data_IF_272147409628
#
_entry.id   IF_272147409628
#
_cell.length_a   1.000
_cell.length_b   1.000
_cell.length_c   1.000
_cell.angle_alpha   90.00
_cell.angle_beta   90.00
_cell.angle_gamma   90.00
#
_symmetry.space_group_name_H-M   'P 1'
#
loop_
_entity.id
_entity.type
_entity.pdbx_description
1 polymer ?
#
# COMPACT_ATOMS: atom_id res chain seq x y z
N UNK A 1 16.45 5.85 17.75
CA UNK A 1 15.51 7.20 18.83
C UNK A 1 14.47 6.68 19.42
N UNK A 2 13.98 6.55 20.80
CA UNK A 2 12.92 6.07 20.74
C UNK A 2 11.77 6.97 21.07
N UNK A 3 10.34 6.85 19.93
CA UNK A 3 9.76 7.78 20.05
C UNK A 3 8.69 8.24 21.31
N UNK A 4 9.33 8.43 22.29
CA UNK A 4 8.80 8.50 23.51
C UNK A 4 8.06 10.01 24.26
N UNK A 5 8.90 10.91 23.57
CA UNK A 5 8.71 12.30 23.73
C UNK A 5 7.68 13.23 23.12
N UNK A 6 6.68 12.92 22.05
CA UNK A 6 5.51 13.36 21.58
C UNK A 6 3.97 13.67 22.07
N UNK A 7 3.96 12.51 22.12
CA UNK A 7 2.98 12.43 23.69
C UNK A 7 3.05 12.90 25.25
N UNK A 8 2.47 13.49 25.41
CA UNK A 8 2.52 14.08 27.09
C UNK A 8 1.03 13.17 27.35
N UNK A 9 1.45 12.20 28.81
CA UNK A 9 0.25 11.69 29.32
C UNK A 9 -0.77 12.12 29.86
N UNK A 10 -0.79 13.31 29.84
CA UNK A 10 -1.43 13.93 30.70
C UNK A 10 -2.80 14.60 30.82
N UNK A 11 -3.86 13.97 29.80
CA UNK A 11 -4.91 14.26 29.98
C UNK A 11 -6.02 12.94 29.45
N UNK A 12 -5.70 11.57 29.37
CA UNK A 12 -6.68 10.62 28.91
C UNK A 12 -7.01 9.98 30.42
N UNK A 13 -8.09 10.65 30.62
CA UNK A 13 -9.42 9.49 31.25
C UNK A 13 -9.95 8.80 30.28
N UNK A 14 -8.82 6.98 30.45
CA UNK A 14 -9.13 6.35 29.99
C UNK A 14 -10.48 5.56 30.42
N UNK A 15 -11.46 5.76 29.85
CA UNK A 15 -12.52 4.76 29.78
C UNK A 15 -12.42 3.12 29.91
N UNK A 16 -12.33 2.36 30.94
CA UNK A 16 -11.90 1.26 30.62
C UNK A 16 -12.46 0.33 29.37
N UNK A 17 -11.64 -0.13 28.39
CA UNK A 17 -12.34 -0.60 26.97
C UNK A 17 -13.47 -1.79 27.71
N UNK A 18 -14.32 -2.03 26.69
CA UNK A 18 -15.16 -2.82 26.90
C UNK A 18 -14.40 -4.15 27.27
N UNK A 19 -15.22 -5.06 27.89
CA UNK A 19 -14.19 -6.61 27.74
C UNK A 19 -14.21 -6.98 26.07
N UNK A 20 -15.04 -6.82 25.41
CA UNK A 20 -15.42 -7.22 24.17
C UNK A 20 -14.04 -6.34 23.13
N UNK A 21 -13.35 -5.34 23.35
CA UNK A 21 -12.61 -4.66 22.64
C UNK A 21 -11.59 -4.85 23.43
N UNK A 22 -11.07 -5.19 24.85
CA UNK A 22 -9.84 -5.82 25.10
C UNK A 22 -9.84 -7.22 24.67
N UNK A 23 -10.92 -8.23 24.43
CA UNK A 23 -10.80 -9.35 23.73
C UNK A 23 -10.28 -8.86 22.24
N UNK A 24 -10.96 -7.81 21.56
CA UNK A 24 -10.53 -8.32 20.24
C UNK A 24 -8.77 -7.50 20.25
N UNK A 25 -8.34 -6.59 21.19
CA UNK A 25 -7.41 -6.28 20.56
C UNK A 25 -6.13 -7.19 21.38
N UNK A 26 -6.69 -8.53 21.95
CA UNK A 26 -5.57 -9.88 22.40
C UNK A 26 -5.79 -10.33 21.19
N UNK A 27 -6.93 -10.93 21.09
CA UNK A 27 -6.82 -11.33 19.65
C UNK A 27 -5.74 -10.90 18.54
N UNK A 28 -5.86 -9.79 18.65
CA UNK A 28 -5.31 -9.16 17.07
C UNK A 28 -4.01 -8.82 17.80
N UNK A 29 -3.39 -9.22 18.44
CA UNK A 29 -2.06 -9.02 19.30
C UNK A 29 -0.95 -9.87 18.54
N UNK A 30 -1.05 -11.16 18.08
CA UNK A 30 -0.27 -11.65 17.60
C UNK A 30 -0.55 -11.66 16.30
N UNK A 31 0.71 -11.68 15.04
CA UNK A 31 0.32 -11.93 13.51
C UNK A 31 -0.72 -13.04 12.90
N UNK A 32 -0.36 -14.47 13.93
CA UNK A 32 -0.95 -15.75 13.56
C UNK A 32 -2.85 -15.45 14.08
N UNK A 33 -2.74 -14.69 15.67
CA UNK A 33 -4.19 -14.19 15.67
C UNK A 33 -4.88 -13.34 14.65
N UNK A 34 -4.00 -12.41 14.18
CA UNK A 34 -4.47 -11.39 13.10
C UNK A 34 -4.88 -12.24 11.59
N UNK A 35 -4.06 -12.96 11.28
CA UNK A 35 -4.19 -13.78 10.22
C UNK A 35 -5.41 -14.91 10.50
N UNK A 36 -5.69 -15.20 11.37
CA UNK A 36 -7.08 -16.19 11.48
C UNK A 36 -8.42 -15.57 11.47
N UNK A 37 -8.09 -14.22 13.00
CA UNK A 37 -9.30 -13.33 12.20
C UNK A 37 -9.66 -13.11 10.74
N UNK A 38 -8.88 -12.40 10.46
CA UNK A 38 -9.10 -11.86 9.13
C UNK A 38 -9.46 -13.17 8.39
N UNK A 39 -9.03 -14.19 8.15
CA UNK A 39 -9.78 -15.51 7.30
C UNK A 39 -10.67 -15.88 7.73
N UNK A 40 -11.63 -15.52 8.92
CA UNK A 40 -12.54 -15.81 9.39
C UNK A 40 -13.17 -14.53 9.27
N UNK A 41 -13.28 -13.59 8.79
CA UNK A 41 -14.10 -12.79 8.81
C UNK A 41 -15.21 -12.54 7.51
N UNK A 42 -16.42 -12.09 7.47
CA UNK A 42 -17.19 -12.62 6.58
C UNK A 42 -16.55 -12.09 5.32
N UNK A 43 -16.62 -10.79 5.13
CA UNK A 43 -16.25 -10.67 4.12
C UNK A 43 -14.91 -11.03 3.17
N UNK A 44 -14.16 -11.09 3.96
CA UNK A 44 -12.80 -11.78 2.60
C UNK A 44 -12.95 -13.63 3.13
N UNK A 45 -13.67 -14.14 3.53
CA UNK A 45 -14.05 -15.38 3.09
C UNK A 45 -14.92 -15.91 2.62
N UNK A 46 -15.87 -14.79 2.29
CA UNK A 46 -17.40 -14.71 1.29
C UNK A 46 -16.87 -14.60 0.24
N UNK A 47 -15.40 -13.49 -0.34
CA UNK A 47 -14.81 -13.38 -1.42
C UNK A 47 -13.47 -14.37 -1.59
N UNK A 48 -13.27 -15.51 -0.87
CA UNK A 48 -12.56 -16.09 -1.09
C UNK A 48 -11.18 -15.49 -1.02
N UNK A 49 -10.72 -14.41 -0.48
CA UNK A 49 -9.49 -13.66 -0.21
C UNK A 49 -9.40 -14.67 1.63
N UNK A 50 -7.49 -15.00 1.08
CA UNK A 50 -6.95 -15.38 2.28
C UNK A 50 -5.49 -14.77 2.55
N UNK A 51 -5.30 -14.44 3.58
CA UNK A 51 -4.14 -14.25 4.28
C UNK A 51 -3.15 -15.76 4.74
N UNK A 52 -2.13 -15.80 3.46
CA UNK A 52 -1.19 -16.80 3.81
C UNK A 52 -0.16 -16.73 4.85
N UNK A 53 0.33 -15.54 4.92
CA UNK A 53 1.29 -15.25 5.76
C UNK A 53 1.03 -13.57 6.48
N UNK A 54 1.96 -13.34 7.21
CA UNK A 54 1.84 -11.98 8.32
C UNK A 54 3.06 -12.21 9.27
N UNK A 55 4.48 -11.05 9.14
CA UNK A 55 5.73 -12.02 9.65
C UNK A 55 5.30 -11.46 10.79
N UNK A 56 6.63 -11.82 11.71
CA UNK A 56 6.36 -11.44 13.22
C UNK A 56 6.09 -9.59 13.35
N UNK A 57 7.08 -9.30 12.64
CA UNK A 57 7.27 -7.77 12.75
C UNK A 57 6.45 -6.90 12.11
N UNK A 58 5.22 -7.91 11.35
CA UNK A 58 4.06 -7.06 10.28
C UNK A 58 5.25 -6.28 8.84
N UNK A 59 6.46 -6.61 8.62
CA UNK A 59 6.68 -6.13 7.61
C UNK A 59 6.52 -6.79 6.16
N UNK A 60 6.09 -8.10 6.38
CA UNK A 60 5.39 -8.00 5.15
C UNK A 60 4.28 -9.10 5.22
N UNK A 61 3.14 -9.46 4.24
CA UNK A 61 1.94 -10.04 4.56
C UNK A 61 2.10 -11.05 2.72
N UNK A 62 1.45 -11.84 2.80
CA UNK A 62 1.10 -12.48 1.93
C UNK A 62 -0.60 -13.06 1.65
N UNK A 63 -1.11 -12.38 0.68
CA UNK A 63 -2.47 -12.66 0.10
C UNK A 63 -2.78 -13.48 -0.81
N UNK A 64 -3.55 -14.20 -1.31
CA UNK A 64 -4.05 -14.76 -2.13
C UNK A 64 -5.56 -15.12 -2.48
N UNK A 65 -6.01 -15.06 -3.62
CA UNK A 65 -7.44 -15.36 -3.52
C UNK A 65 -7.61 -17.57 -4.14
N UNK A 66 -8.84 -18.00 -3.59
CA UNK A 66 -9.08 -18.99 -3.32
C UNK A 66 -10.24 -18.75 -4.06
N UNK A 67 -10.53 -20.20 -5.62
CA UNK A 67 -11.40 -19.73 -6.16
C UNK A 67 -12.32 -20.93 -5.60
N UNK A 68 -13.67 -20.10 -5.58
CA UNK A 68 -15.14 -21.14 -5.24
C UNK A 68 -15.78 -20.90 -5.84
N UNK A 69 -16.93 -21.97 -6.67
CA UNK A 69 -18.16 -21.58 -7.51
C UNK A 69 -18.92 -20.22 -7.45
N UNK A 70 -18.75 -19.56 -5.86
CA UNK A 70 -19.89 -18.65 -5.43
C UNK A 70 -18.73 -17.27 -5.43
N UNK A 71 -17.25 -17.49 -5.95
CA UNK A 71 -16.67 -15.97 -5.76
C UNK A 71 -16.24 -15.81 -7.11
N UNK A 72 -16.61 -16.20 -8.19
CA UNK A 72 -16.10 -16.09 -9.37
C UNK A 72 -17.06 -15.01 -10.36
N UNK A 73 -16.63 -14.26 -11.01
CA UNK A 73 -17.89 -13.32 -11.46
C UNK A 73 -18.32 -14.16 -13.34
N UNK A 74 -18.97 -13.78 -13.66
CA UNK A 74 -19.45 -14.43 -15.18
C UNK A 74 -18.76 -15.15 -16.14
N UNK A 75 -17.58 -14.69 -16.13
CA UNK A 75 -16.54 -15.11 -17.08
C UNK A 75 -15.63 -16.50 -16.31
N UNK A 76 -16.20 -16.49 -14.89
CA UNK A 76 -15.44 -17.60 -14.27
C UNK A 76 -14.35 -17.59 -13.54
N UNK A 77 -13.64 -15.91 -13.96
CA UNK A 77 -12.35 -15.49 -13.35
C UNK A 77 -12.64 -15.06 -11.92
N UNK A 78 -11.33 -14.20 -11.23
CA UNK A 78 -11.70 -13.75 -9.95
C UNK A 78 -12.88 -12.37 -10.69
N UNK A 79 -13.81 -12.00 -9.56
CA UNK A 79 -14.58 -10.68 -9.67
C UNK A 79 -13.62 -9.43 -8.97
N UNK A 80 -13.75 -8.58 -10.10
CA UNK A 80 -12.69 -6.79 -10.21
C UNK A 80 -12.88 -6.38 -8.54
N UNK A 81 -13.85 -6.66 -8.16
CA UNK A 81 -13.70 -5.86 -6.48
C UNK A 81 -13.27 -7.12 -6.18
N UNK A 82 -13.41 -7.99 -5.82
CA UNK A 82 -12.27 -8.97 -5.25
C UNK A 82 -10.74 -8.26 -4.94
N UNK A 83 -10.17 -8.20 -6.24
CA UNK A 83 -8.57 -7.84 -6.45
C UNK A 83 -8.74 -6.59 -6.03
N UNK A 84 -9.42 -5.68 -6.16
CA UNK A 84 -9.56 -4.30 -5.25
C UNK A 84 -9.41 -4.61 -3.46
N UNK A 85 -10.02 -5.23 -3.23
CA UNK A 85 -10.34 -5.45 -1.68
C UNK A 85 -8.80 -6.20 -1.20
N UNK A 86 -8.21 -7.26 -2.42
CA UNK A 86 -7.08 -7.64 -1.81
C UNK A 86 -5.83 -6.82 -1.64
N UNK A 87 -5.86 -5.79 -2.56
CA UNK A 87 -4.99 -4.85 -2.54
C UNK A 87 -5.44 -3.38 -1.36
N UNK A 88 -6.50 -3.44 -0.74
CA UNK A 88 -6.97 -2.44 0.43
C UNK A 88 -6.63 -2.66 1.68
N UNK A 89 -6.96 -4.86 1.78
CA UNK A 89 -7.37 -4.95 3.42
C UNK A 89 -5.87 -4.96 3.99
N UNK A 90 -4.59 -5.68 3.74
CA UNK A 90 -3.42 -5.63 4.11
C UNK A 90 -2.44 -4.12 4.38
N UNK A 91 -2.63 -3.33 3.32
CA UNK A 91 -1.59 -2.06 3.15
C UNK A 91 -1.58 -1.34 4.53
N UNK A 92 -2.72 -0.74 4.61
CA UNK A 92 -2.69 -0.09 5.85
C UNK A 92 -3.01 -0.38 7.29
N UNK A 93 -3.28 -1.98 7.61
CA UNK A 93 -3.26 -2.83 8.27
C UNK A 93 -1.61 -3.21 8.80
N UNK A 94 -1.02 -3.42 8.06
CA UNK A 94 0.55 -3.82 7.90
C UNK A 94 1.39 -2.50 8.70
N UNK A 95 1.16 -1.24 8.31
CA UNK A 95 1.50 -0.24 8.37
C UNK A 95 1.15 0.61 9.86
N UNK A 96 -0.18 0.20 10.31
CA UNK A 96 -0.90 0.37 11.25
C UNK A 96 -0.40 -0.27 12.05
N UNK A 97 0.70 -1.62 12.34
CA UNK A 97 0.70 -2.39 13.22
C UNK A 97 2.20 -2.20 13.26
N UNK A 98 3.14 -1.68 12.20
CA UNK A 98 4.30 -0.74 12.13
C UNK A 98 5.07 0.11 12.96
N UNK A 99 3.85 1.10 12.90
CA UNK A 99 3.72 2.34 13.24
C UNK A 99 2.77 2.72 14.77
N UNK A 100 2.60 1.40 15.13
CA UNK A 100 1.87 1.32 16.56
C UNK A 100 0.52 2.36 16.77
N UNK A 101 0.14 1.55 18.14
CA UNK A 101 -1.54 1.91 18.15
C UNK A 101 -1.84 3.69 18.55
N UNK A 102 -0.97 4.10 18.85
CA UNK A 102 -0.65 5.93 18.24
C UNK A 102 -1.12 6.59 17.62
N UNK A 103 -1.45 6.09 16.43
CA UNK A 103 -1.85 6.77 15.46
C UNK A 103 -2.70 6.02 14.37
N UNK A 104 -3.57 6.42 13.56
CA UNK A 104 -4.49 6.23 12.87
C UNK A 104 -4.10 5.97 11.33
N UNK A 105 -4.37 5.29 10.07
CA UNK A 105 -4.02 5.13 9.12
C UNK A 105 -5.39 4.19 8.41
N UNK A 106 -5.43 4.94 7.25
CA UNK A 106 -6.87 5.23 6.48
C UNK A 106 -6.03 5.27 5.12
N UNK A 107 -6.92 4.75 3.83
CA UNK A 107 -6.64 4.62 2.37
C UNK A 107 -7.70 5.60 2.62
N UNK A 108 -6.75 7.06 1.70
CA UNK A 108 -7.71 8.15 1.38
C UNK A 108 -8.31 8.30 0.08
N UNK A 109 -7.05 7.55 -0.99
CA UNK A 109 -7.48 7.47 -2.59
C UNK A 109 -6.96 6.12 -2.73
N UNK A 110 -7.65 5.93 -3.58
CA UNK A 110 -7.31 4.70 -4.17
C UNK A 110 -7.63 4.84 -6.09
N UNK A 111 -6.55 4.20 -6.75
CA UNK A 111 -6.62 3.92 -8.15
C UNK A 111 -6.30 2.39 -8.65
N UNK A 112 -7.29 1.58 -9.14
CA UNK A 112 -7.17 0.31 -9.64
C UNK A 112 -6.94 -0.19 -11.27
N UNK A 113 -6.13 -0.38 -11.77
CA UNK A 113 -5.93 -1.26 -13.07
C UNK A 113 -6.20 -2.23 -13.23
N UNK A 114 -7.02 -3.05 -14.14
CA UNK A 114 -7.20 -4.15 -14.62
C UNK A 114 -6.19 -4.64 -15.51
N UNK A 115 -5.14 -5.33 -15.78
CA UNK A 115 -4.44 -6.10 -17.17
C UNK A 115 -5.09 -6.99 -17.52
N UNK A 116 -4.97 -8.13 -16.09
CA UNK A 116 -5.44 -9.35 -17.06
C UNK A 116 -6.07 -9.84 -16.06
N UNK A 117 -7.45 -11.28 -16.57
CA UNK A 117 -8.07 -12.21 -15.49
C UNK A 117 -7.09 -12.62 -14.38
N UNK A 118 -7.78 -12.28 -13.05
CA UNK A 118 -7.64 -12.94 -12.27
C UNK A 118 -7.59 -14.45 -12.22
N UNK A 119 -6.95 -15.54 -11.96
CA UNK A 119 -6.80 -16.51 -12.01
C UNK A 119 -7.31 -17.25 -10.17
N UNK A 120 -7.38 -18.55 -10.59
CA UNK A 120 -7.21 -19.00 -8.97
C UNK A 120 -5.63 -19.48 -8.80
N UNK A 121 -5.20 -18.55 -7.80
CA UNK A 121 -4.20 -18.56 -6.61
C UNK A 121 -3.43 -16.97 -6.85
N UNK A 122 -4.05 -15.80 -7.76
CA UNK A 122 -3.76 -14.96 -7.69
C UNK A 122 -3.43 -14.49 -6.39
N UNK A 123 -2.20 -13.65 -6.65
CA UNK A 123 -1.19 -13.00 -5.15
C UNK A 123 -1.14 -11.56 -4.94
N UNK A 124 -1.39 -11.19 -3.75
CA UNK A 124 -0.70 -9.89 -3.59
C UNK A 124 1.12 -10.08 -2.38
N UNK A 125 1.72 -9.54 -2.59
CA UNK A 125 2.83 -9.67 -1.62
C UNK A 125 2.84 -8.07 -1.63
N UNK A 126 2.72 -7.58 -0.17
CA UNK A 126 2.89 -6.36 0.82
C UNK A 126 4.07 -6.24 1.64
N UNK A 127 5.09 -5.67 1.32
CA UNK A 127 6.11 -5.22 2.21
C UNK A 127 6.13 -3.91 2.73
N UNK A 128 6.42 -4.04 3.85
CA UNK A 128 6.71 -2.36 4.09
C UNK A 128 7.93 -2.44 5.31
N UNK A 129 9.36 -2.13 4.88
CA UNK A 129 11.16 -2.10 5.16
C UNK A 129 10.56 -0.77 6.61
N UNK A 130 11.48 -1.62 7.22
CA UNK A 130 12.13 -0.56 8.44
C UNK A 130 12.23 1.51 7.90
N UNK A 131 12.72 1.51 7.10
CA UNK A 131 13.50 2.34 6.04
C UNK A 131 11.79 3.58 6.22
N UNK A 132 10.90 2.36 5.13
CA UNK A 132 9.49 3.07 5.13
C UNK A 132 9.05 3.69 6.07
N UNK A 133 8.52 2.69 7.17
CA UNK A 133 8.07 3.41 8.59
C UNK A 133 9.16 4.29 9.01
N UNK A 134 10.12 4.30 9.17
CA UNK A 134 11.43 5.51 9.90
C UNK A 134 10.90 6.84 8.56
N UNK A 135 10.43 6.66 7.59
CA UNK A 135 10.10 8.00 6.88
C UNK A 135 8.94 8.50 6.90
N UNK A 136 7.99 7.46 7.29
CA UNK A 136 6.24 7.85 7.42
C UNK A 136 6.46 8.36 9.24
N UNK A 137 7.17 7.83 10.05
CA UNK A 137 7.38 8.83 11.67
C UNK A 137 8.32 9.94 11.13
N UNK A 138 9.22 10.02 10.61
CA UNK A 138 9.92 11.26 10.53
C UNK A 138 8.96 12.43 9.98
N UNK A 139 8.43 12.07 9.02
CA UNK A 139 7.08 12.96 8.30
C UNK A 139 6.14 13.43 9.35
N UNK A 140 5.62 12.20 10.12
CA UNK A 140 4.55 12.94 10.96
C UNK A 140 5.13 13.42 11.88
N UNK A 141 6.51 13.51 12.72
CA UNK A 141 7.23 14.65 13.58
C UNK A 141 6.98 15.70 12.75
N UNK A 142 7.12 16.18 11.79
CA UNK A 142 7.47 17.61 11.23
C UNK A 142 6.29 18.13 10.44
N UNK A 143 5.22 17.14 10.36
CA UNK A 143 3.85 17.90 9.51
C UNK A 143 2.83 17.47 10.50
N UNK A 144 3.45 16.29 11.24
CA UNK A 144 2.08 15.96 11.94
C UNK A 144 0.96 15.38 11.61
N UNK A 145 1.15 14.70 9.95
CA UNK A 145 0.20 13.69 9.50
C UNK A 145 1.51 13.29 8.18
N UNK A 146 1.22 12.10 7.61
CA UNK A 146 1.68 11.63 6.31
C UNK A 146 0.74 10.90 5.67
N UNK A 147 0.79 11.32 4.04
CA UNK A 147 0.36 10.74 3.21
C UNK A 147 1.03 9.97 2.52
N UNK A 148 1.36 8.70 2.48
CA UNK A 148 1.75 7.92 1.91
C UNK A 148 1.52 7.43 0.72
N UNK A 149 2.09 7.30 -0.46
CA UNK A 149 1.93 6.93 -2.05
C UNK A 149 2.45 5.36 -1.99
N UNK A 150 1.93 4.34 -2.04
CA UNK A 150 1.71 3.03 -2.24
C UNK A 150 1.26 1.99 -3.15
N UNK A 151 1.70 1.91 -3.50
CA UNK A 151 1.46 0.27 -4.99
C UNK A 151 2.00 -0.87 -5.02
N UNK A 152 1.02 -1.97 -5.10
CA UNK A 152 1.17 -3.03 -4.87
C UNK A 152 0.57 -3.81 -6.46
N UNK A 153 1.25 -4.90 -6.97
CA UNK A 153 1.03 -5.69 -8.28
C UNK A 153 0.32 -7.27 -7.50
N UNK A 154 -0.87 -7.14 -8.34
CA UNK A 154 -1.24 -8.66 -7.95
C UNK A 154 -0.87 -9.46 -8.90
N UNK A 155 -0.46 -10.74 -8.90
CA UNK A 155 -0.22 -11.70 -9.66
C UNK A 155 -0.53 -12.96 -9.96
N UNK A 156 -0.68 -13.10 -11.04
CA UNK A 156 -1.25 -14.79 -11.10
C UNK A 156 -0.09 -15.64 -10.94
N UNK A 157 -0.30 -17.06 -10.88
CA UNK A 157 0.55 -17.72 -10.13
C UNK A 157 1.45 -18.09 -11.28
N UNK A 158 1.41 -18.10 -12.53
CA UNK A 158 2.64 -17.67 -13.36
C UNK A 158 3.47 -16.45 -13.47
N UNK A 159 3.20 -15.41 -12.82
CA UNK A 159 3.86 -13.99 -12.36
C UNK A 159 3.38 -13.14 -13.57
N UNK A 160 2.26 -13.33 -14.19
CA UNK A 160 1.83 -12.71 -14.84
C UNK A 160 0.65 -11.60 -13.97
N UNK A 161 1.39 -10.04 -14.27
CA UNK A 161 0.53 -9.04 -13.81
C UNK A 161 -0.84 -9.44 -13.90
N UNK A 162 -1.78 -9.73 -12.97
CA UNK A 162 -3.44 -9.30 -13.12
C UNK A 162 -3.39 -7.99 -12.86
N UNK A 163 -2.99 -7.15 -12.23
CA UNK A 163 -3.95 -6.03 -11.72
C UNK A 163 -2.61 -5.24 -10.76
N UNK A 164 -2.80 -3.59 -11.24
CA UNK A 164 -2.03 -2.71 -10.43
C UNK A 164 -2.64 -2.06 -9.33
N UNK A 165 -2.70 -1.58 -7.74
CA UNK A 165 -3.48 -0.86 -7.34
C UNK A 165 -2.32 0.16 -7.05
N UNK A 166 -3.03 1.60 -7.04
CA UNK A 166 -1.62 2.75 -6.54
C UNK A 166 -3.19 3.19 -5.26
N UNK A 167 -2.54 3.39 -4.24
CA UNK A 167 -2.93 3.97 -3.35
C UNK A 167 -2.37 5.35 -2.18
N UNK A 168 -3.02 6.06 -1.48
CA UNK A 168 -2.80 6.96 -0.84
C UNK A 168 -3.09 6.48 0.66
N UNK A 169 -2.25 6.59 1.71
CA UNK A 169 -2.16 6.15 2.85
C UNK A 169 -2.65 7.69 3.68
N UNK A 170 -3.42 7.70 4.37
CA UNK A 170 -3.40 8.87 5.18
C UNK A 170 -2.71 8.72 6.99
N UNK A 171 -1.74 8.77 7.36
CA UNK A 171 -1.46 8.33 8.72
C UNK A 171 -1.40 9.74 9.70
N UNK A 172 -2.33 9.76 10.76
CA UNK A 172 -1.89 10.79 11.63
C UNK A 172 -2.34 9.92 12.90
N UNK A 173 -1.61 10.97 14.23
CA UNK A 173 -1.69 10.78 15.59
C UNK A 173 -3.11 10.50 16.30
N UNK A 174 -3.47 9.84 17.21
CA UNK A 174 -5.10 9.00 16.82
C UNK A 174 -5.52 10.29 17.96
N UNK A 175 -6.65 10.70 18.16
CA UNK A 175 -7.18 11.95 18.72
C UNK A 175 -6.78 13.50 18.40
N UNK A 176 -5.75 13.26 17.38
CA UNK A 176 -5.47 14.10 16.82
C UNK A 176 -6.82 14.92 15.71
N UNK A 177 -7.25 16.22 16.18
CA UNK A 177 -8.52 16.91 15.43
C UNK A 177 -8.04 17.07 14.42
N UNK A 178 -9.07 17.44 12.66
CA UNK A 178 -9.62 17.43 11.76
C UNK A 178 -8.39 17.26 10.78
N UNK A 179 -9.23 16.04 9.57
CA UNK A 179 -8.51 15.28 9.08
C UNK A 179 -7.97 16.70 7.46
N UNK A 180 -7.40 17.68 7.95
CA UNK A 180 -7.15 19.16 6.88
C UNK A 180 -6.12 18.57 6.37
N UNK A 181 -6.73 18.27 4.56
CA UNK A 181 -6.08 18.35 3.46
C UNK A 181 -4.97 19.32 3.42
N UNK A 182 -3.99 19.27 4.28
CA UNK A 182 -2.21 20.48 4.33
C UNK A 182 -1.72 19.72 2.75
N UNK A 183 -1.30 20.67 2.13
CA UNK A 183 -0.38 20.37 1.33
C UNK A 183 0.95 19.86 2.31
N UNK A 184 0.70 18.21 2.28
CA UNK A 184 2.39 17.96 2.47
C UNK A 184 3.70 18.84 2.46
N UNK A 185 4.35 18.75 2.61
CA UNK A 185 6.12 19.67 2.45
C UNK A 185 7.10 18.45 1.20
N UNK A 186 6.90 18.84 0.41
CA UNK A 186 7.63 17.74 -0.97
C UNK A 186 8.95 17.70 -0.47
N UNK A 187 9.55 17.14 0.36
CA UNK A 187 10.88 16.53 0.93
C UNK A 187 11.16 15.09 -0.39
N UNK A 188 12.15 14.74 -0.02
CA UNK A 188 12.82 14.08 -0.99
C UNK A 188 12.32 12.74 -0.84
N UNK A 189 11.38 12.14 -1.49
CA UNK A 189 10.81 10.39 -0.90
C UNK A 189 12.33 9.50 -0.48
N UNK A 190 12.74 8.68 0.41
CA UNK A 190 13.41 7.83 0.71
C UNK A 190 13.18 6.73 -0.11
N UNK A 191 13.89 5.59 -0.63
CA UNK A 191 14.08 4.61 -1.62
C UNK A 191 12.76 4.53 -1.70
N UNK A 192 11.83 3.79 -0.96
CA UNK A 192 10.80 2.65 -1.06
C UNK A 192 9.57 3.08 -1.72
N UNK A 193 9.11 4.89 -1.25
CA UNK A 193 8.56 5.96 -1.85
C UNK A 193 8.99 5.90 -3.89
N UNK A 194 10.18 5.74 -3.72
CA UNK A 194 10.86 6.04 -5.20
C UNK A 194 9.86 4.62 -6.01
N UNK A 195 10.38 3.53 -5.32
CA UNK A 195 9.51 2.57 -6.21
C UNK A 195 8.16 2.45 -6.21
N UNK A 196 7.30 3.08 -5.32
CA UNK A 196 6.05 3.07 -5.80
C UNK A 196 5.28 4.50 -6.94
N UNK A 197 6.27 5.79 -6.87
CA UNK A 197 6.07 6.65 -7.23
C UNK A 197 6.14 6.36 -8.40
N UNK A 198 7.44 5.36 -9.00
CA UNK A 198 7.97 4.44 -10.49
C UNK A 198 6.80 4.20 -11.20
N UNK A 199 6.00 3.10 -10.08
CA UNK A 199 4.97 2.21 -10.48
C UNK A 199 3.80 3.00 -10.61
N UNK A 200 3.91 3.93 -10.19
CA UNK A 200 1.80 4.60 -10.55
C UNK A 200 2.96 5.82 -11.96
N UNK A 201 4.10 6.26 -11.74
CA UNK A 201 3.90 7.08 -13.18
C UNK A 201 4.07 6.37 -14.57
N UNK A 202 4.51 4.60 -14.41
CA UNK A 202 4.81 3.77 -15.44
C UNK A 202 2.94 3.10 -15.30
N UNK A 203 2.59 2.87 -14.56
CA UNK A 203 0.60 2.86 -14.81
C UNK A 203 0.56 3.97 -15.52
N UNK A 204 0.37 5.07 -15.03
CA UNK A 204 -0.46 6.58 -15.41
C UNK A 204 0.32 6.86 -17.15
N UNK A 205 1.34 6.54 -17.28
CA UNK A 205 2.14 7.14 -18.69
C UNK A 205 1.72 5.79 -19.52
N UNK A 206 1.43 4.50 -19.65
CA UNK A 206 1.69 3.62 -20.56
C UNK A 206 -0.12 2.57 -19.61
N UNK A 207 -0.87 2.98 -19.07
CA UNK A 207 -2.14 2.39 -19.30
C UNK A 207 -2.80 1.83 -20.51
N UNK A 208 -2.86 2.56 -21.69
CA UNK A 208 -2.95 1.95 -23.01
C UNK A 208 -2.43 0.88 -23.68
N UNK A 209 -1.32 0.77 -23.20
CA UNK A 209 -0.17 -0.31 -23.81
C UNK A 209 0.33 -1.54 -22.86
N UNK A 210 -0.88 -2.65 -22.67
CA UNK A 210 -0.76 -3.14 -21.30
C UNK A 210 0.86 -4.53 -21.05
N UNK A 211 1.28 -4.35 -22.52
CA UNK A 211 2.29 -5.39 -22.68
C UNK A 211 3.22 -4.17 -22.37
N UNK A 212 3.40 -3.16 -23.25
CA UNK A 212 4.86 -2.13 -22.79
C UNK A 212 4.76 -1.48 -21.07
N UNK A 213 3.85 -2.09 -20.58
CA UNK A 213 3.38 -1.69 -18.84
C UNK A 213 4.16 -2.53 -18.25
N UNK A 214 3.45 -4.03 -18.87
CA UNK A 214 4.33 -5.08 -18.43
C UNK A 214 5.76 -5.19 -18.22
N UNK A 215 6.27 -5.14 -19.41
CA UNK A 215 7.74 -5.08 -19.75
C UNK A 215 8.14 -3.99 -19.15
N UNK A 216 8.02 -2.75 -18.71
CA UNK A 216 8.81 -2.01 -18.07
C UNK A 216 8.54 -2.10 -16.79
N UNK A 217 7.64 -2.49 -15.89
CA UNK A 217 7.50 -2.80 -14.52
C UNK A 217 8.69 -3.99 -14.11
N UNK A 218 8.63 -5.11 -15.39
CA UNK A 218 9.31 -5.87 -15.18
C UNK A 218 11.07 -5.78 -15.35
N UNK A 219 11.20 -4.78 -15.76
CA UNK A 219 12.56 -4.13 -16.17
C UNK A 219 12.94 -3.89 -14.99
N UNK A 220 12.10 -2.21 -14.46
CA UNK A 220 12.46 -1.51 -13.27
C UNK A 220 13.02 -2.54 -12.03
N UNK A 221 11.80 -3.51 -11.99
CA UNK A 221 12.69 -4.80 -10.69
C UNK A 221 13.72 -4.92 -10.48
N UNK A 222 14.54 -5.24 -11.84
CA UNK A 222 15.53 -5.96 -11.94
C UNK A 222 17.01 -4.81 -11.91
N UNK A 223 16.30 -3.19 -11.49
CA UNK A 223 17.23 -2.36 -11.62
C UNK A 223 17.96 -2.15 -10.36
N UNK A 224 19.29 -2.20 -9.79
CA UNK A 224 20.22 -2.24 -8.33
C UNK A 224 18.90 -1.10 -7.63
N UNK A 225 18.68 0.03 -7.75
CA UNK A 225 18.53 1.54 -6.87
C UNK A 225 16.98 1.59 -7.25
N UNK A 226 15.92 2.38 -6.50
CA UNK A 226 14.86 2.69 -6.97
C UNK A 226 15.01 4.54 -7.49
N UNK A 227 16.33 4.69 -7.00
CA UNK A 227 16.33 6.04 -8.13
C UNK A 227 16.92 6.06 -9.59
N UNK A 228 17.43 4.88 -9.79
CA UNK A 228 17.27 4.60 -11.28
C UNK A 228 16.41 3.79 -11.57
N UNK A 229 15.55 3.39 -11.17
CA UNK A 229 13.58 2.57 -11.39
C UNK A 229 12.98 4.11 -11.70
N UNK A 230 13.33 5.14 -11.04
CA UNK A 230 12.48 6.88 -10.92
C UNK A 230 13.11 7.30 -12.19
N UNK A 231 14.36 7.11 -12.59
CA UNK A 231 14.34 8.01 -13.32
C UNK A 231 14.54 7.39 -14.80
N UNK A 232 14.85 6.25 -14.78
CA UNK A 232 14.38 5.46 -15.84
C UNK A 232 13.11 5.10 -16.64
N UNK A 233 11.71 5.50 -15.80
CA UNK A 233 10.76 5.66 -15.89
C UNK A 233 10.77 6.93 -16.70
N UNK A 234 10.52 7.89 -15.65
CA UNK A 234 10.44 9.61 -15.96
C UNK A 234 11.04 9.75 -17.46
N UNK A 235 12.00 9.38 -18.03
CA UNK A 235 13.17 9.34 -19.12
C UNK A 235 12.18 8.55 -20.42
N UNK A 236 11.25 7.58 -20.23
CA UNK A 236 10.58 6.82 -21.32
C UNK A 236 8.92 7.70 -20.96
N UNK A 237 8.78 7.78 -19.96
CA UNK A 237 7.36 9.05 -19.90
C UNK A 237 7.27 10.06 -20.54
N UNK A 238 8.54 11.00 -20.39
CA UNK A 238 8.85 11.74 -21.52
C UNK A 238 9.16 11.34 -23.10
N UNK A 239 9.95 10.68 -22.89
CA UNK A 239 10.18 9.92 -24.76
C UNK A 239 9.26 9.47 -25.69
N UNK A 240 8.36 8.21 -25.00
CA UNK A 240 7.35 7.82 -25.50
C UNK A 240 5.57 8.30 -25.25
N UNK A 241 5.75 8.56 -23.60
CA UNK A 241 4.42 8.85 -23.91
C UNK A 241 3.90 10.58 -23.56
N UNK A 242 5.11 11.45 -23.99
CA UNK A 242 5.31 13.36 -24.43
C UNK A 242 4.87 13.70 -23.13
N UNK A 243 5.37 13.03 -21.89
CA UNK A 243 4.83 13.39 -20.41
C UNK A 243 5.88 14.65 -20.50
N UNK A 244 5.13 15.88 -19.55
CA UNK A 244 6.46 17.46 -19.35
C UNK A 244 7.11 17.03 -18.30
N UNK A 245 7.87 17.72 -17.79
CA UNK A 245 8.01 18.49 -15.89
C UNK A 245 7.38 18.20 -15.08
N UNK A 246 6.38 19.60 -15.68
CA UNK A 246 5.38 19.48 -14.67
C UNK A 246 4.03 18.18 -14.46
N UNK A 247 3.85 17.49 -15.66
CA UNK A 247 3.30 16.25 -15.35
C UNK A 247 3.66 15.29 -14.56
N UNK A 248 4.84 15.28 -14.74
CA UNK A 248 6.10 14.57 -13.61
C UNK A 248 6.12 14.97 -11.83
N UNK A 249 6.12 16.32 -11.92
CA UNK A 249 6.05 17.09 -10.37
C UNK A 249 4.82 16.92 -10.07
N UNK A 250 3.27 17.13 -10.80
CA UNK A 250 2.24 16.37 -10.11
C UNK A 250 2.17 14.87 -9.55
N UNK A 251 3.50 14.16 -9.71
CA UNK A 251 3.24 12.88 -9.24
C UNK A 251 3.78 13.00 -7.75
N UNK A 252 4.30 14.39 -7.80
CA UNK A 252 5.49 14.36 -6.56
C UNK A 252 6.95 14.06 -6.82
N UNK A 253 7.48 14.28 -7.85
CA UNK A 253 8.56 13.56 -9.04
C UNK A 253 9.77 14.74 -7.88
N UNK A 254 10.29 14.79 -7.59
CA UNK A 254 11.57 15.38 -6.87
C UNK A 254 12.45 16.08 -7.82
N UNK A 255 12.77 17.72 -8.04
CA UNK A 255 13.15 18.08 -9.90
C UNK A 255 14.74 17.56 -9.74
N UNK A 256 15.65 17.20 -8.67
CA UNK A 256 16.54 16.37 -9.31
C UNK A 256 16.25 15.17 -10.19
N UNK A 257 15.31 15.08 -10.12
CA UNK A 257 15.23 13.05 -10.84
C UNK A 257 14.43 13.61 -12.73
N UNK A 258 14.30 15.03 -12.59
CA UNK A 258 13.71 15.33 -13.99
C UNK A 258 14.72 16.01 -15.19
N UNK A 259 16.03 16.25 -14.61
CA UNK A 259 16.89 16.95 -15.99
C UNK A 259 17.62 15.70 -16.48
#
# INVERSE_FOLDING_TARGET
MKLKNVISPENRTTKPLSLQKRLVKRMMSSPDSLRRILNLWPPLRASGIRIEEITADASYAKIVWKRTWKNVNMHGVTFGGTLFSMADVMVGTLLQRRIGNGFEVWTRSASFQYLKPGRNGVRIDVEFPQELVDWVSETIEQDGYCNLPFSCMLKNPDGEIAAISHQELHVHPRGGGERAARPQHAETPRGYILEHMATAIAWAAFHDTPETLTTLLSRMRRMPSQEEQLTHVCAKAKAEASWTNEQLQKFGVPSKYLD
#
